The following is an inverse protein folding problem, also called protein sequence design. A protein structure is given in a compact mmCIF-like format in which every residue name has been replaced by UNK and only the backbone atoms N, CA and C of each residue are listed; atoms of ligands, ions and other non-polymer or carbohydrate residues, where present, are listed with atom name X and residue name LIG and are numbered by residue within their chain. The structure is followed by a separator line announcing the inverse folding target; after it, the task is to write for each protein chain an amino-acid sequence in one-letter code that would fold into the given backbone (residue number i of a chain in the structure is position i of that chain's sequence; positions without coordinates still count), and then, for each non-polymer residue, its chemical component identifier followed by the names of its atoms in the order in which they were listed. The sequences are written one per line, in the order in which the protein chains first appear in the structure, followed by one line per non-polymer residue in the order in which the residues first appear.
data_IF_273748633764
#
_entry.id   IF_273748633764
#
_cell.length_a   1.000
_cell.length_b   1.000
_cell.length_c   1.000
_cell.angle_alpha   90.00
_cell.angle_beta   90.00
_cell.angle_gamma   90.00
#
_symmetry.space_group_name_H-M   'P 1'
#
loop_
_entity.id
_entity.type
_entity.pdbx_description
1 polymer ?
#
# COMPACT_ATOMS: atom_id res chain seq x y z
N UNK A 1 -7.23 -23.00 16.31
CA UNK A 1 -5.92 -21.88 16.12
C UNK A 1 -5.98 -20.94 15.35
N UNK A 2 -5.04 -20.08 14.91
CA UNK A 2 -5.17 -18.78 14.55
C UNK A 2 -3.95 -17.86 14.25
N UNK A 3 -3.63 -16.83 13.15
CA UNK A 3 -2.76 -16.26 13.22
C UNK A 3 -2.68 -14.57 13.13
N UNK A 4 -1.89 -13.42 12.91
CA UNK A 4 -1.95 -12.65 12.73
C UNK A 4 -0.78 -12.01 12.30
N UNK A 5 -0.53 -10.91 11.42
CA UNK A 5 0.78 -10.62 10.98
C UNK A 5 0.42 -8.92 10.89
N UNK A 6 0.95 -8.19 11.68
CA UNK A 6 1.51 -6.94 11.90
C UNK A 6 2.78 -6.18 11.82
N UNK A 7 2.65 -5.21 11.15
CA UNK A 7 3.93 -3.82 10.72
C UNK A 7 3.96 -2.85 12.16
N UNK A 8 5.22 -3.15 12.53
CA UNK A 8 5.57 -1.95 13.41
C UNK A 8 5.58 -0.82 13.08
N UNK A 9 5.09 0.14 12.91
CA UNK A 9 5.00 1.65 12.75
C UNK A 9 5.86 2.19 13.96
N UNK A 10 6.40 3.65 13.30
CA UNK A 10 7.05 4.34 14.40
C UNK A 10 5.89 4.59 15.73
N UNK A 11 4.72 4.98 15.52
CA UNK A 11 3.89 5.89 16.24
C UNK A 11 2.37 4.75 16.73
N UNK A 12 2.34 3.41 15.57
CA UNK A 12 1.20 2.88 15.81
C UNK A 12 1.55 1.49 14.78
N UNK A 13 0.69 0.17 15.46
CA UNK A 13 0.97 -0.65 14.60
C UNK A 13 -0.39 -1.05 13.52
N UNK A 14 0.34 -1.40 12.52
CA UNK A 14 -0.59 -1.53 11.36
C UNK A 14 -1.03 -3.47 11.40
N UNK A 15 -2.00 -3.80 11.77
CA UNK A 15 -2.38 -5.42 11.77
C UNK A 15 -3.17 -5.59 9.96
N UNK A 16 -2.41 -6.21 9.80
CA UNK A 16 -2.63 -6.63 8.27
C UNK A 16 -3.37 -7.90 8.32
N UNK A 17 -3.03 -8.50 8.10
CA UNK A 17 -3.37 -10.38 7.72
C UNK A 17 -3.72 -10.85 9.13
N UNK A 18 -5.27 -11.68 8.96
CA UNK A 18 -5.31 -12.29 10.61
C UNK A 18 -6.42 -13.21 9.86
N UNK A 19 -6.34 -14.78 11.13
CA UNK A 19 -7.37 -15.34 10.66
C UNK A 19 -7.41 -16.58 12.26
N UNK A 20 -8.84 -16.74 12.28
CA UNK A 20 -8.65 -17.82 13.41
C UNK A 20 -9.80 -18.78 12.46
N UNK A 21 -9.27 -20.38 12.59
CA UNK A 21 -9.61 -21.01 12.21
C UNK A 21 -11.60 -21.66 12.72
N UNK A 22 -12.06 -22.06 12.03
CA UNK A 22 -13.64 -21.44 11.99
C UNK A 22 -14.00 -22.25 13.24
N UNK A 23 -13.59 -23.66 13.42
CA UNK A 23 -13.95 -24.08 14.77
C UNK A 23 -13.35 -24.04 15.93
N UNK A 24 -12.51 -22.52 15.79
CA UNK A 24 -11.62 -22.56 17.55
C UNK A 24 -12.60 -20.81 17.60
N UNK A 25 -13.86 -20.55 15.93
CA UNK A 25 -13.67 -18.65 16.21
C UNK A 25 -14.60 -18.78 18.00
N UNK A 26 -14.62 -17.34 18.69
CA UNK A 26 -15.26 -17.27 19.32
C UNK A 26 -14.75 -17.72 20.81
N UNK A 27 -13.71 -18.58 20.59
CA UNK A 27 -12.96 -18.52 21.94
C UNK A 27 -11.88 -17.66 22.33
N UNK A 28 -12.06 -16.37 21.77
CA UNK A 28 -10.81 -15.73 22.19
C UNK A 28 -9.94 -15.41 22.26
N UNK A 29 -9.11 -16.63 20.90
CA UNK A 29 -7.92 -16.66 20.26
C UNK A 29 -7.25 -15.21 19.72
N UNK A 30 -8.59 -14.80 19.07
CA UNK A 30 -8.08 -13.36 17.72
C UNK A 30 -7.93 -12.52 19.14
N UNK A 31 -8.48 -11.95 20.03
CA UNK A 31 -8.04 -10.93 21.35
C UNK A 31 -6.92 -11.19 21.63
N UNK A 32 -6.32 -12.42 21.96
CA UNK A 32 -4.92 -12.64 22.42
C UNK A 32 -4.04 -12.50 21.64
N UNK A 33 -4.02 -12.60 20.36
CA UNK A 33 -3.46 -12.53 19.07
C UNK A 33 -3.15 -10.48 19.48
N UNK A 34 -4.56 -10.41 19.02
CA UNK A 34 -4.10 -8.38 18.72
C UNK A 34 -3.49 -8.06 20.02
N UNK A 35 -4.17 -7.99 21.33
CA UNK A 35 -3.35 -7.89 22.39
C UNK A 35 -1.92 -7.77 22.42
N UNK A 36 -1.79 -9.08 21.89
CA UNK A 36 0.38 -9.33 22.31
C UNK A 36 0.92 -8.81 20.82
N UNK A 37 0.35 -8.50 19.30
CA UNK A 37 1.09 -7.70 18.30
C UNK A 37 0.77 -6.41 18.86
N UNK A 38 -0.41 -5.99 20.03
CA UNK A 38 -0.63 -4.48 19.81
C UNK A 38 1.03 -3.61 21.22
N UNK A 39 0.52 -4.50 22.34
CA UNK A 39 2.09 -4.29 23.02
C UNK A 39 1.11 -2.84 23.33
N UNK A 40 0.33 -2.18 24.16
CA UNK A 40 -0.43 -1.18 24.15
C UNK A 40 0.03 0.02 23.15
N UNK A 41 0.51 -0.41 22.29
CA UNK A 41 0.59 1.04 21.21
C UNK A 41 -0.97 1.10 20.43
N UNK A 42 -0.96 2.57 20.22
CA UNK A 42 -1.78 2.11 19.19
C UNK A 42 -1.97 1.21 17.72
N UNK A 43 -3.37 0.80 17.22
CA UNK A 43 -3.35 -0.21 16.28
C UNK A 43 -4.34 0.57 15.68
N UNK A 44 -3.66 0.32 13.83
CA UNK A 44 -4.66 0.53 13.07
C UNK A 44 -5.04 -0.75 12.12
N UNK A 45 -6.33 -1.27 11.27
CA UNK A 45 -6.27 -2.59 10.63
C UNK A 45 -7.50 -1.74 9.83
N UNK A 46 -7.78 -2.59 8.61
CA UNK A 46 -8.78 -2.71 7.86
C UNK A 46 -10.15 -4.23 8.30
N UNK A 47 -10.88 -3.48 8.82
CA UNK A 47 -11.77 -4.33 9.78
C UNK A 47 -12.87 -4.74 8.39
N UNK A 48 -12.68 -6.16 8.06
CA UNK A 48 -14.37 -6.90 7.67
C UNK A 48 -15.67 -6.76 8.61
N UNK A 49 -16.34 -6.32 7.72
CA UNK A 49 -18.02 -5.81 8.30
C UNK A 49 -17.83 -7.12 9.60
N UNK A 50 -17.90 -8.41 9.63
CA UNK A 50 -17.68 -8.96 11.12
C UNK A 50 -17.33 -8.60 12.31
N UNK A 51 -15.92 -7.90 11.77
CA UNK A 51 -14.99 -7.61 13.19
C UNK A 51 -15.59 -5.71 13.74
N UNK A 52 -16.03 -4.96 13.01
CA UNK A 52 -16.35 -4.02 13.24
C UNK A 52 -17.08 -3.66 14.84
N UNK A 53 -18.36 -4.17 14.83
CA UNK A 53 -18.95 -4.48 16.23
C UNK A 53 -17.93 -4.78 17.34
N UNK A 54 -16.57 -5.34 17.06
CA UNK A 54 -16.07 -5.74 17.92
C UNK A 54 -14.66 -5.30 18.34
N UNK A 55 -14.23 -3.73 17.46
CA UNK A 55 -13.04 -3.33 17.36
C UNK A 55 -12.62 -2.38 18.59
N UNK A 56 -13.75 -1.90 19.54
CA UNK A 56 -13.70 -1.04 20.35
C UNK A 56 -13.20 -1.74 21.63
N UNK A 57 -13.09 -3.21 22.07
CA UNK A 57 -12.67 -4.27 22.40
C UNK A 57 -11.44 -4.32 22.95
N UNK A 58 -10.96 -3.53 21.85
CA UNK A 58 -8.89 -3.51 21.22
C UNK A 58 -8.94 -2.24 21.51
N UNK A 59 -9.62 -1.16 21.81
CA UNK A 59 -9.41 0.48 21.90
C UNK A 59 -9.29 1.26 20.71
N UNK A 60 -9.67 0.33 19.52
CA UNK A 60 -9.39 0.67 18.21
C UNK A 60 -10.87 1.56 18.40
N UNK A 61 -10.93 2.47 17.74
CA UNK A 61 -12.27 3.67 17.09
C UNK A 61 -12.25 3.26 15.26
N UNK A 62 -13.63 3.07 15.16
CA UNK A 62 -13.98 3.07 13.56
C UNK A 62 -13.87 4.33 12.97
N UNK A 63 -13.01 3.96 12.34
CA UNK A 63 -12.76 5.27 10.75
C UNK A 63 -13.12 4.80 9.78
N UNK A 64 -13.86 5.97 8.78
CA UNK A 64 -14.02 5.84 7.28
C UNK A 64 -13.60 6.40 6.94
N UNK A 65 -13.02 5.93 5.68
CA UNK A 65 -12.25 7.09 4.59
C UNK A 65 -11.82 6.35 3.01
N UNK A 66 -11.19 4.80 3.54
CA UNK A 66 -11.30 3.80 1.80
C UNK A 66 -12.19 3.18 1.37
N UNK A 67 -12.58 3.40 0.42
CA UNK A 67 -13.63 2.80 -0.63
C UNK A 67 -12.68 1.91 -1.20
N UNK A 68 -12.38 0.69 -2.05
CA UNK A 68 -12.25 -0.56 -2.24
C UNK A 68 -13.02 -0.50 -3.78
N UNK A 69 -12.65 0.34 -4.73
CA UNK A 69 -13.40 0.04 -5.82
C UNK A 69 -12.66 -0.47 -6.61
N UNK A 70 -13.58 -1.79 -7.42
CA UNK A 70 -12.61 -2.99 -8.25
C UNK A 70 -13.14 -1.93 -9.52
N UNK A 71 -12.26 -1.43 -10.59
CA UNK A 71 -12.08 -0.58 -11.46
C UNK A 71 -11.82 -1.58 -12.96
N UNK A 72 -12.76 -2.27 -13.47
CA UNK A 72 -12.05 -2.98 -14.90
C UNK A 72 -11.91 -2.16 -16.23
N UNK A 73 -10.60 -1.86 -16.30
CA UNK A 73 -10.41 -1.23 -17.59
C UNK A 73 -10.64 -2.08 -18.70
N UNK A 74 -11.65 -1.92 -19.52
CA UNK A 74 -12.34 -2.81 -20.59
C UNK A 74 -11.58 -1.89 -21.82
N UNK A 75 -11.27 -0.61 -21.62
CA UNK A 75 -10.92 -0.08 -22.99
C UNK A 75 -10.18 1.16 -21.92
N UNK A 76 -8.44 0.86 -22.18
CA UNK A 76 -7.97 2.34 -21.85
C UNK A 76 -7.65 3.56 -22.45
N UNK A 77 -8.30 3.59 -23.38
CA UNK A 77 -8.56 4.66 -23.65
C UNK A 77 -9.77 5.59 -23.12
N UNK A 78 -10.56 4.84 -22.13
CA UNK A 78 -12.12 5.46 -22.06
C UNK A 78 -12.29 6.77 -21.67
N UNK A 79 -10.86 7.50 -21.44
CA UNK A 79 -10.87 9.04 -20.65
C UNK A 79 -10.60 10.08 -21.50
N UNK A 80 -11.47 10.58 -22.26
CA UNK A 80 -11.49 11.77 -23.44
C UNK A 80 -10.90 12.89 -23.41
N UNK A 81 -10.53 13.21 -21.81
CA UNK A 81 -9.50 14.15 -21.14
C UNK A 81 -8.05 13.45 -21.33
N UNK A 82 -7.95 11.97 -20.98
CA UNK A 82 -6.73 11.98 -21.05
C UNK A 82 -5.55 12.04 -22.00
N UNK A 83 -4.62 13.32 -21.77
CA UNK A 83 -3.75 13.39 -23.25
C UNK A 83 -2.46 12.56 -23.12
N UNK A 84 -2.74 11.61 -23.87
CA UNK A 84 -1.60 9.93 -24.46
C UNK A 84 -0.95 11.29 -24.87
N UNK A 85 -0.10 12.18 -24.96
CA UNK A 85 0.98 12.93 -25.59
C UNK A 85 1.78 13.75 -24.63
N UNK A 86 2.30 13.05 -23.61
CA UNK A 86 3.49 13.45 -22.76
C UNK A 86 4.59 14.00 -23.39
N UNK A 87 4.90 15.42 -24.21
CA UNK A 87 6.03 15.13 -25.02
C UNK A 87 6.98 15.24 -23.94
N UNK A 88 8.57 14.82 -24.15
CA UNK A 88 9.39 14.78 -23.23
C UNK A 88 9.32 13.03 -22.16
N UNK A 89 8.56 12.38 -22.08
CA UNK A 89 8.85 11.79 -20.81
C UNK A 89 9.43 10.06 -21.46
N UNK A 90 9.86 9.44 -20.96
CA UNK A 90 10.25 7.81 -21.13
C UNK A 90 9.82 6.75 -20.28
N UNK A 91 8.80 5.93 -20.84
CA UNK A 91 8.20 4.84 -19.95
C UNK A 91 9.35 3.87 -20.16
N UNK A 92 9.55 3.37 -18.83
CA UNK A 92 10.35 2.05 -18.43
C UNK A 92 9.95 1.08 -17.95
N UNK A 93 10.25 -0.33 -17.79
CA UNK A 93 9.88 -1.14 -17.51
C UNK A 93 10.98 -1.48 -16.15
N UNK A 94 10.75 -2.41 -14.87
CA UNK A 94 11.18 -2.39 -13.55
C UNK A 94 12.67 -3.00 -13.97
N UNK A 95 12.72 -3.84 -15.16
CA UNK A 95 13.45 -4.69 -15.58
C UNK A 95 14.64 -3.65 -15.63
N UNK A 96 14.76 -2.46 -16.49
CA UNK A 96 15.67 -1.74 -16.89
C UNK A 96 15.63 -0.07 -16.42
N UNK A 97 15.17 -0.65 -15.31
CA UNK A 97 15.25 0.76 -14.11
C UNK A 97 17.17 0.56 -13.63
N UNK A 98 17.33 2.24 -14.10
CA UNK A 98 18.38 2.45 -13.46
C UNK A 98 18.56 2.73 -11.84
N UNK A 99 19.54 2.84 -11.04
CA UNK A 99 19.76 3.25 -9.44
C UNK A 99 19.25 4.72 -9.10
N UNK A 100 19.12 5.30 -9.76
CA UNK A 100 18.31 7.04 -9.72
C UNK A 100 17.22 6.48 -10.30
N UNK A 101 16.59 5.51 -10.87
CA UNK A 101 14.87 5.56 -11.22
C UNK A 101 14.79 5.33 -9.77
N UNK A 102 15.08 3.83 -9.23
CA UNK A 102 15.31 3.42 -7.98
C UNK A 102 14.60 4.76 -6.67
N UNK A 103 16.03 5.22 -7.04
CA UNK A 103 16.17 6.49 -5.65
C UNK A 103 14.69 7.58 -6.05
N UNK A 104 14.26 7.90 -7.40
CA UNK A 104 13.35 8.47 -7.55
C UNK A 104 11.85 8.24 -7.02
N UNK A 105 11.80 6.69 -7.54
CA UNK A 105 10.74 6.32 -7.34
C UNK A 105 10.46 5.77 -5.26
N UNK A 106 11.44 6.04 -5.14
CA UNK A 106 11.13 5.94 -3.83
C UNK A 106 11.22 6.93 -2.49
N UNK A 107 11.74 8.14 -3.27
CA UNK A 107 11.39 9.35 -3.09
C UNK A 107 9.90 10.31 -3.21
N UNK A 108 9.43 9.56 -4.65
CA UNK A 108 7.92 9.78 -5.47
C UNK A 108 6.84 8.93 -3.83
N UNK A 109 6.92 7.76 -3.85
CA UNK A 109 6.36 7.09 -2.85
C UNK A 109 6.03 7.42 -1.30
N UNK A 110 7.57 7.47 -0.97
CA UNK A 110 7.56 8.49 0.37
C UNK A 110 6.59 9.89 0.09
N UNK A 111 6.53 10.95 -0.47
CA UNK A 111 5.92 12.12 -0.55
C UNK A 111 4.33 12.20 -0.55
N UNK A 112 4.34 10.84 -1.27
CA UNK A 112 2.36 10.85 -1.62
C UNK A 112 1.73 9.75 -0.97
N UNK A 113 2.73 8.41 -0.07
CA UNK A 113 1.98 7.78 1.02
C UNK A 113 2.63 8.16 2.07
N UNK A 114 3.01 9.20 2.45
CA UNK A 114 3.99 9.99 3.84
C UNK A 114 4.76 8.76 4.85
N UNK A 115 5.18 7.71 4.00
CA UNK A 115 5.72 6.56 4.45
C UNK A 115 7.38 6.12 3.85
N UNK A 116 8.28 5.79 4.38
CA UNK A 116 9.25 5.29 4.00
C UNK A 116 9.25 4.00 3.70
N UNK A 117 9.21 2.92 2.82
CA UNK A 117 9.13 1.65 2.45
C UNK A 117 10.21 0.79 1.75
N UNK A 118 10.30 -0.22 1.64
CA UNK A 118 11.38 -1.17 0.92
C UNK A 118 10.49 -1.29 -0.44
N UNK A 119 10.32 -0.05 -1.34
CA UNK A 119 9.38 -0.20 -2.39
C UNK A 119 10.11 -0.77 -3.34
N UNK A 120 10.97 -1.12 -3.88
CA UNK A 120 11.71 -1.81 -4.98
C UNK A 120 11.43 -3.45 -4.56
N UNK A 121 11.53 -4.55 -3.20
CA UNK A 121 11.21 -5.33 -2.95
C UNK A 121 9.75 -5.40 -3.39
N UNK A 122 8.43 -4.17 -2.47
CA UNK A 122 6.83 -4.38 -2.79
C UNK A 122 6.91 -4.35 -3.99
N UNK A 123 7.42 -4.06 -5.33
CA UNK A 123 7.10 -3.88 -6.37
C UNK A 123 7.88 -5.07 -7.09
N UNK A 124 8.75 -6.02 -6.93
CA UNK A 124 9.33 -7.15 -7.39
C UNK A 124 8.75 -8.24 -6.86
N UNK A 125 7.31 -8.26 -5.59
CA UNK A 125 6.36 -9.66 -5.67
C UNK A 125 5.52 -10.24 -6.52
N UNK A 126 5.46 -11.53 -6.85
CA UNK A 126 4.23 -12.34 -7.14
C UNK A 126 4.73 -12.23 -8.81
N UNK A 127 5.63 -11.92 -9.06
CA UNK A 127 6.04 -11.69 -11.06
C UNK A 127 5.52 -10.78 -11.15
N UNK A 128 5.59 -9.59 -10.72
CA UNK A 128 4.63 -8.21 -11.06
C UNK A 128 5.70 -7.55 -12.12
N UNK A 129 5.04 -6.99 -12.96
CA UNK A 129 5.46 -6.02 -13.96
C UNK A 129 4.94 -4.42 -13.79
N UNK A 130 5.97 -3.90 -13.36
CA UNK A 130 6.07 -2.46 -12.73
C UNK A 130 6.98 -1.74 -14.55
N UNK A 131 5.67 -0.51 -14.34
CA UNK A 131 6.21 0.04 -15.12
C UNK A 131 5.68 1.58 -14.75
N UNK A 132 7.14 2.64 -15.26
CA UNK A 132 6.98 3.70 -14.54
C UNK A 132 7.36 4.69 -15.75
N UNK A 133 6.99 6.05 -15.41
CA UNK A 133 7.10 7.19 -16.46
C UNK A 133 7.83 7.54 -15.55
N UNK A 134 9.12 8.90 -16.50
CA UNK A 134 10.15 9.92 -16.06
C UNK A 134 10.13 10.84 -17.01
N UNK A 135 10.55 12.06 -16.30
CA UNK A 135 10.59 13.43 -17.27
C UNK A 135 11.69 13.01 -18.03
N UNK A 136 11.57 13.49 -19.13
CA UNK A 136 13.19 13.79 -19.78
C UNK A 136 13.67 15.16 -19.33
N UNK A 137 14.99 15.51 -18.67
CA UNK A 137 15.39 16.51 -18.30
C UNK A 137 15.33 17.36 -19.62
N UNK A 138 14.73 18.30 -20.47
CA UNK A 138 15.39 19.37 -20.99
C UNK A 138 17.17 19.60 -20.14
N UNK A 139 17.80 19.82 -20.92
CA UNK A 139 19.28 20.20 -20.55
C UNK A 139 18.87 20.82 -21.18
N UNK A 140 19.40 22.26 -20.16
CA UNK A 140 19.45 23.66 -19.88
C UNK A 140 20.27 24.20 -20.83
N UNK A 141 20.24 24.19 -22.37
CA UNK A 141 20.95 24.24 -23.17
C UNK A 141 20.72 24.84 -24.76
N UNK A 142 19.13 25.25 -24.32
CA UNK A 142 18.58 25.88 -25.79
C UNK A 142 18.15 27.35 -24.96
N UNK A 143 18.79 28.13 -24.91
CA UNK A 143 18.29 29.58 -24.77
C UNK A 143 19.93 30.19 -24.86
N UNK A 144 20.05 30.39 -26.33
CA UNK A 144 21.22 31.24 -26.91
C UNK A 144 20.19 32.21 -27.95
#
# INVERSE_FOLDING_TARGET
MGGVVAINRKDYTQVGTYYVKEEYRHSGIGSKLFKEVLKNKPGVFQAVHILLPTINKFGLKESYGRRFNHVKIENPSGFPDLQETMPNCRVVLSDSFSQEDWEAISVFDREVCGEARSIRELLQLEDSHTAAVFSEEMSDGELR
#
